data_IF_258761315409
#
_entry.id   IF_258761315409
#
_cell.length_a   1.000
_cell.length_b   1.000
_cell.length_c   1.000
_cell.angle_alpha   90.00
_cell.angle_beta   90.00
_cell.angle_gamma   90.00
#
_symmetry.space_group_name_H-M   'P 1'
#
loop_
_entity.id
_entity.type
_entity.pdbx_description
1 polymer ?
#
# COMPACT_ATOMS: atom_id res chain seq x y z
N UNK A 1 6.69 6.12 -1.70
CA UNK A 1 5.84 5.06 -0.91
C UNK A 1 4.67 4.88 -1.77
N UNK A 2 4.20 3.28 -1.31
CA UNK A 2 3.10 2.88 -2.10
C UNK A 2 1.76 2.08 -0.84
N UNK A 3 1.15 2.46 -0.85
CA UNK A 3 0.12 1.73 0.16
C UNK A 3 -1.24 0.70 -0.53
N UNK A 4 -0.85 -0.52 -0.44
CA UNK A 4 -1.56 -1.72 -1.11
C UNK A 4 -2.41 -1.39 -2.27
N UNK A 5 -3.60 -0.66 -2.05
CA UNK A 5 -4.53 -0.27 -3.20
C UNK A 5 -4.71 1.04 -3.73
N UNK A 6 -3.42 1.85 -3.30
CA UNK A 6 -3.99 3.70 -3.51
C UNK A 6 -3.18 3.87 -4.96
N UNK A 7 -4.15 4.56 -5.51
CA UNK A 7 -4.74 4.43 -6.79
C UNK A 7 -3.75 5.28 -7.17
N UNK A 8 -3.12 6.76 -6.39
CA UNK A 8 -2.38 8.08 -6.96
C UNK A 8 -1.24 7.71 -6.98
N UNK A 9 -0.68 6.83 -6.83
CA UNK A 9 0.54 6.20 -7.27
C UNK A 9 1.28 5.33 -8.39
N UNK A 10 -0.09 5.53 -9.16
CA UNK A 10 -0.58 4.64 -10.44
C UNK A 10 -1.05 5.67 -11.39
N UNK A 11 -0.98 6.64 -11.28
CA UNK A 11 -1.75 7.63 -12.26
C UNK A 11 -0.10 8.90 -12.27
N UNK A 12 0.19 9.12 -13.31
CA UNK A 12 -0.32 8.57 -14.53
C UNK A 12 0.59 6.76 -15.40
N UNK A 13 -0.34 6.46 -15.85
CA UNK A 13 -0.04 5.05 -16.09
C UNK A 13 1.49 4.98 -16.47
N UNK A 14 1.92 3.93 -16.57
CA UNK A 14 3.38 3.82 -16.89
C UNK A 14 3.68 3.92 -18.45
N UNK A 15 2.76 3.03 -19.16
CA UNK A 15 2.30 3.12 -20.26
C UNK A 15 2.13 4.07 -21.03
N UNK A 16 2.10 5.87 -20.36
CA UNK A 16 2.06 7.08 -20.71
C UNK A 16 3.45 7.24 -20.63
N UNK A 17 4.45 6.96 -20.53
CA UNK A 17 6.02 7.30 -20.09
C UNK A 17 6.40 7.70 -18.89
N UNK A 18 5.74 7.40 -17.86
CA UNK A 18 5.83 7.92 -16.30
C UNK A 18 6.61 7.07 -15.50
N UNK A 19 7.70 7.11 -15.46
CA UNK A 19 8.57 6.40 -14.42
C UNK A 19 8.57 6.45 -12.73
N UNK A 20 8.38 5.59 -11.85
CA UNK A 20 8.88 6.56 -10.48
C UNK A 20 10.43 5.66 -10.11
N UNK A 21 11.07 7.17 -10.07
CA UNK A 21 12.45 7.03 -9.40
C UNK A 21 12.42 7.01 -7.83
N UNK A 22 13.84 6.76 -7.14
CA UNK A 22 13.91 6.16 -5.76
C UNK A 22 13.89 5.02 -5.17
N UNK A 23 13.73 5.32 -4.16
CA UNK A 23 13.57 3.66 -3.25
C UNK A 23 11.86 3.43 -3.44
N UNK A 24 11.37 2.65 -3.77
CA UNK A 24 10.32 2.59 -3.45
C UNK A 24 9.82 2.06 -1.76
N UNK A 25 9.40 1.98 -0.84
CA UNK A 25 8.64 1.67 0.11
C UNK A 25 7.32 1.43 -0.45
N UNK A 26 7.14 -0.18 0.41
CA UNK A 26 5.80 -0.58 0.13
C UNK A 26 5.23 -1.29 1.25
N UNK A 27 3.87 -0.58 1.75
CA UNK A 27 2.74 -1.13 2.96
C UNK A 27 2.18 -1.97 1.88
N UNK A 28 1.60 -3.47 2.42
CA UNK A 28 0.76 -4.44 2.45
C UNK A 28 -0.57 -4.52 2.59
N UNK A 29 -1.29 -5.09 2.19
CA UNK A 29 -2.71 -5.21 2.84
C UNK A 29 -2.87 -5.17 4.44
N UNK A 30 -1.69 -5.55 5.07
CA UNK A 30 -1.46 -5.78 6.51
C UNK A 30 -1.02 -3.83 7.30
N UNK A 31 -0.67 -3.05 6.07
CA UNK A 31 -0.16 -2.09 6.64
C UNK A 31 1.53 -2.52 7.16
N UNK A 32 2.16 -3.64 6.98
CA UNK A 32 3.47 -4.03 7.05
C UNK A 32 4.05 -3.10 6.17
N UNK A 33 5.49 -3.23 6.09
CA UNK A 33 6.73 -3.08 5.02
C UNK A 33 7.09 -3.88 4.47
N UNK A 34 7.33 -4.29 3.44
CA UNK A 34 7.27 -5.37 2.69
C UNK A 34 8.08 -5.40 1.45
N UNK A 35 9.72 -5.99 1.06
CA UNK A 35 9.93 -5.68 -0.52
C UNK A 35 8.87 -6.87 -1.06
N UNK A 36 7.78 -6.65 -2.19
CA UNK A 36 7.10 -8.01 -2.85
C UNK A 36 7.67 -7.69 -3.86
N UNK A 37 7.44 -9.39 -4.90
CA UNK A 37 7.84 -9.22 -6.11
C UNK A 37 6.54 -8.59 -7.01
N UNK A 38 6.55 -8.61 -8.25
CA UNK A 38 5.93 -8.22 -8.97
C UNK A 38 4.26 -9.05 -8.88
N UNK A 39 4.25 -10.49 -8.92
CA UNK A 39 3.09 -10.89 -8.53
C UNK A 39 2.93 -11.55 -7.54
N UNK A 40 3.54 -11.08 -6.43
CA UNK A 40 3.32 -11.06 -5.10
C UNK A 40 2.37 -9.72 -4.73
N UNK A 41 3.18 -8.50 -5.29
CA UNK A 41 2.22 -7.37 -5.48
C UNK A 41 0.47 -7.63 -5.86
N UNK A 42 0.72 -8.14 -7.53
CA UNK A 42 -0.64 -7.86 -7.61
C UNK A 42 -1.62 -9.34 -6.71
N UNK A 43 -1.02 -10.16 -5.86
CA UNK A 43 -1.66 -11.48 -4.86
C UNK A 43 -2.52 -9.94 -3.99
N UNK A 44 -1.36 -9.65 -3.40
CA UNK A 44 -1.49 -8.88 -2.23
C UNK A 44 -2.44 -7.91 -2.76
N UNK A 45 -2.73 -6.88 -3.76
CA UNK A 45 -3.78 -6.09 -4.06
C UNK A 45 -4.83 -7.11 -3.81
N UNK A 46 -5.23 -7.78 -4.77
CA UNK A 46 -6.27 -8.92 -4.79
C UNK A 46 -6.76 -9.18 -3.71
N UNK A 47 -5.33 -9.55 -2.77
CA UNK A 47 -6.37 -9.82 -1.21
C UNK A 47 -6.44 -8.56 -0.50
N UNK A 48 -6.02 -6.91 -0.32
CA UNK A 48 -6.72 -6.03 0.18
C UNK A 48 -8.34 -6.11 -0.65
N UNK A 49 -8.49 -6.02 -2.17
CA UNK A 49 -9.53 -6.03 -2.57
C UNK A 49 -10.81 -6.57 -2.60
N UNK A 50 -10.19 -8.11 -2.38
CA UNK A 50 -11.56 -9.34 -1.65
C UNK A 50 -11.39 -9.07 0.05
N UNK A 51 -10.97 -8.89 0.71
CA UNK A 51 -10.71 -8.03 2.14
C UNK A 51 -11.58 -7.11 2.07
N UNK A 52 -11.91 -5.86 1.59
CA UNK A 52 -12.65 -4.34 1.67
C UNK A 52 -13.69 -5.07 1.11
N UNK A 53 -14.11 -5.75 -0.15
CA UNK A 53 -15.05 -6.37 -0.81
C UNK A 53 -16.06 -6.80 0.28
N UNK A 54 -15.59 -7.69 1.35
CA UNK A 54 -16.08 -8.51 2.28
C UNK A 54 -16.60 -7.69 3.46
N UNK A 55 -15.68 -6.71 3.49
CA UNK A 55 -15.85 -5.77 4.88
C UNK A 55 -17.12 -4.38 4.16
N UNK A 56 -17.55 -4.38 2.95
CA UNK A 56 -18.80 -3.83 1.95
C UNK A 56 -17.80 -2.30 1.80
N UNK A 57 -17.00 -2.31 1.44
CA UNK A 57 -15.99 -1.19 1.75
C UNK A 57 -15.35 -0.87 -0.05
N UNK A 58 -15.48 -0.29 -0.32
CA UNK A 58 -14.97 0.14 -1.92
C UNK A 58 -13.45 0.91 -2.05
N UNK A 59 -12.18 0.11 -1.98
CA UNK A 59 -11.12 -0.02 -1.30
C UNK A 59 -10.35 1.39 -1.49
N UNK A 60 -10.70 2.07 -3.28
CA UNK A 60 -9.93 2.99 -3.56
C UNK A 60 -10.11 3.84 -3.17
N UNK A 61 -10.90 4.61 -2.56
CA UNK A 61 -10.97 6.00 -1.88
C UNK A 61 -10.49 5.88 -0.46
N UNK A 62 -10.40 4.77 0.54
CA UNK A 62 -10.25 4.77 1.94
C UNK A 62 -8.57 4.56 2.11
N UNK A 63 -7.81 3.75 0.59
CA UNK A 63 -6.12 3.55 1.04
C UNK A 63 -5.75 4.97 0.36
N UNK A 64 -6.60 6.49 0.11
CA UNK A 64 -6.11 7.17 -0.30
C UNK A 64 -5.82 8.16 0.93
N UNK A 65 -6.63 7.90 2.14
CA UNK A 65 -6.08 8.74 3.47
C UNK A 65 -4.85 8.52 3.58
N UNK A 66 -4.55 9.96 3.80
CA UNK A 66 -2.90 10.04 4.33
C UNK A 66 -2.87 9.35 5.95
N UNK A 67 -4.32 9.22 6.88
CA UNK A 67 -3.92 9.19 8.50
C UNK A 67 -3.61 8.19 7.94
N UNK A 68 -3.95 6.63 6.86
CA UNK A 68 -3.23 5.21 6.92
C UNK A 68 -2.18 4.84 6.38
N UNK A 69 -1.87 5.98 5.95
CA UNK A 69 -0.02 5.86 5.70
C UNK A 69 0.76 6.37 7.08
N UNK A 70 0.28 7.62 7.92
CA UNK A 70 0.79 7.80 9.16
C UNK A 70 0.71 6.59 9.96
N UNK A 71 -0.52 6.07 10.20
CA UNK A 71 -0.88 4.60 11.60
C UNK A 71 0.25 3.97 10.97
N UNK A 72 0.20 3.39 9.73
CA UNK A 72 1.25 1.37 9.29
C UNK A 72 2.70 2.00 9.56
N UNK A 73 3.41 3.78 9.13
CA UNK A 73 4.51 3.80 9.19
C UNK A 73 5.05 4.00 11.18
N UNK A 74 3.62 4.92 11.81
CA UNK A 74 3.97 4.42 13.50
C UNK A 74 4.25 3.73 13.84
N UNK A 75 3.08 2.76 13.33
CA UNK A 75 3.39 0.99 13.83
C UNK A 75 4.51 -0.03 13.20
N UNK A 76 4.96 0.90 12.27
CA UNK A 76 6.66 0.04 11.45
C UNK A 76 7.79 0.67 12.60
N UNK A 77 7.33 1.72 12.89
CA UNK A 77 8.58 2.15 13.39
C UNK A 77 8.44 1.89 15.13
N UNK A 78 7.48 1.98 15.87
CA UNK A 78 7.36 1.41 16.80
C UNK A 78 7.73 -0.04 16.98
N UNK A 79 7.35 -0.86 16.43
CA UNK A 79 7.92 -2.03 16.02
C UNK A 79 9.52 -2.38 15.42
N UNK A 80 10.42 -1.22 15.60
CA UNK A 80 11.47 -1.67 15.10
C UNK A 80 12.01 -0.94 15.93
N UNK A 81 11.28 -0.32 17.13
CA UNK A 81 11.88 0.72 18.42
C UNK A 81 11.93 -0.44 19.76
N UNK A 82 10.62 -1.32 19.35
CA UNK A 82 10.48 -1.87 20.58
C UNK A 82 9.41 -1.85 21.20
N UNK A 83 9.24 -0.75 20.99
CA UNK A 83 7.75 -0.27 22.03
C UNK A 83 5.95 -0.79 21.72
N UNK A 84 6.27 -1.33 20.55
CA UNK A 84 4.66 -2.03 20.17
C UNK A 84 4.60 -3.81 20.71
#
# INVERSE_FOLDING_TARGET
>A
WVNNNDIVTRVPPRWMGYRHTGREMYLNAYGKIRKLSGWQRAKDRWRGFWGSLRYGRVDHFSDHSILEYVKHIENAVAHQEGTA
#
